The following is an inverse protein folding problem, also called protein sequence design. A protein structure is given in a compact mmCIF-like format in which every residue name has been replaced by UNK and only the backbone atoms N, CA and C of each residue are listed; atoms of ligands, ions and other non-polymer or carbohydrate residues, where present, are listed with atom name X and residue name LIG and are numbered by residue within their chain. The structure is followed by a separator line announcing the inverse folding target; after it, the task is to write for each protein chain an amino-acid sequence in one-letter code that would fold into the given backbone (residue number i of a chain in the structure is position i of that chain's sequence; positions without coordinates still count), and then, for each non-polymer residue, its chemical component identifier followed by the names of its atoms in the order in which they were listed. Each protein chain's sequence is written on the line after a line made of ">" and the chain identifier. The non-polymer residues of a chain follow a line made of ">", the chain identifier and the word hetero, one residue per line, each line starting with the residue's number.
data_IF_870502569800
#
_entry.id   IF_870502569800
#
_cell.length_a   1.000
_cell.length_b   1.000
_cell.length_c   1.000
_cell.angle_alpha   90.00
_cell.angle_beta   90.00
_cell.angle_gamma   90.00
#
_symmetry.space_group_name_H-M   'P 1'
#
loop_
_entity.id
_entity.type
_entity.pdbx_description
1 polymer ?
#
# COMPACT_ATOMS: atom_id res chain seq x y z
N UNK A 1 -27.57 -3.12 -17.73
CA UNK A 1 -28.56 -3.18 -16.23
C UNK A 1 -27.52 -3.38 -15.57
N UNK A 2 -26.61 -4.66 -15.17
CA UNK A 2 -25.84 -5.37 -14.37
C UNK A 2 -25.35 -4.78 -13.00
N UNK A 3 -25.08 -3.48 -13.11
CA UNK A 3 -24.22 -2.46 -12.60
C UNK A 3 -25.27 -1.26 -11.36
N UNK A 4 -26.50 -1.38 -11.37
CA UNK A 4 -27.42 -0.36 -10.70
C UNK A 4 -27.44 -1.31 -9.32
N UNK A 5 -27.55 -2.36 -9.62
CA UNK A 5 -28.08 -3.30 -8.44
C UNK A 5 -26.93 -3.29 -7.09
N UNK A 6 -25.70 -3.13 -7.77
CA UNK A 6 -24.79 -2.90 -6.39
C UNK A 6 -24.51 -1.98 -6.09
N UNK A 7 -25.06 -0.67 -6.79
CA UNK A 7 -24.87 0.51 -5.71
C UNK A 7 -26.30 0.60 -4.93
N UNK A 8 -27.07 0.27 -5.46
CA UNK A 8 -28.44 0.67 -4.81
C UNK A 8 -28.08 -0.36 -3.67
N UNK A 9 -27.72 -1.41 -3.51
CA UNK A 9 -27.15 -2.19 -2.42
C UNK A 9 -26.43 -1.96 -1.05
N UNK A 10 -24.90 -1.01 -1.62
CA UNK A 10 -24.07 -0.95 -0.89
C UNK A 10 -24.80 0.71 -0.52
N UNK A 11 -25.47 1.60 -1.17
CA UNK A 11 -26.37 2.84 -0.84
C UNK A 11 -27.41 1.85 0.45
N UNK A 12 -28.33 1.49 -0.01
CA UNK A 12 -28.89 0.86 1.61
C UNK A 12 -28.27 0.67 2.52
N UNK A 13 -27.32 -0.46 2.46
CA UNK A 13 -26.38 -0.99 3.61
C UNK A 13 -25.71 0.28 4.18
N UNK A 14 -25.24 1.32 3.24
CA UNK A 14 -25.09 2.70 3.95
C UNK A 14 -25.83 3.30 4.85
N UNK A 15 -27.39 3.34 4.42
CA UNK A 15 -28.14 4.32 4.84
C UNK A 15 -28.93 3.28 6.41
N UNK A 16 -29.22 2.03 5.84
CA UNK A 16 -29.56 1.39 7.37
C UNK A 16 -28.09 1.89 8.43
N UNK A 17 -26.70 1.89 8.13
CA UNK A 17 -25.96 2.22 9.16
C UNK A 17 -25.83 4.28 9.90
N UNK A 18 -26.44 4.68 9.00
CA UNK A 18 -26.26 6.24 9.26
C UNK A 18 -27.42 6.70 10.14
N UNK A 19 -28.64 5.59 9.45
CA UNK A 19 -29.59 5.98 10.51
C UNK A 19 -30.13 5.00 11.64
N UNK A 20 -29.44 3.98 12.08
CA UNK A 20 -28.66 3.54 13.25
C UNK A 20 -28.20 4.47 14.08
N UNK A 21 -27.27 4.85 13.33
CA UNK A 21 -26.17 6.05 14.20
C UNK A 21 -27.11 7.00 14.61
N UNK A 22 -27.60 7.88 13.80
CA UNK A 22 -28.60 8.94 14.33
C UNK A 22 -29.63 8.50 15.20
N UNK A 23 -30.19 7.46 15.30
CA UNK A 23 -30.89 7.14 15.96
C UNK A 23 -29.90 7.16 17.58
N UNK A 24 -29.32 6.35 17.45
CA UNK A 24 -28.24 6.02 18.98
C UNK A 24 -27.61 7.14 19.35
N UNK A 25 -27.39 8.31 18.60
CA UNK A 25 -27.27 9.89 18.88
C UNK A 25 -28.08 10.33 19.59
N UNK A 26 -28.98 10.57 18.87
CA UNK A 26 -30.67 11.01 19.40
C UNK A 26 -30.67 10.38 20.70
N UNK A 27 -31.03 9.33 21.15
CA UNK A 27 -30.83 8.45 22.38
C UNK A 27 -30.01 8.68 23.47
N UNK A 28 -28.73 9.22 23.20
CA UNK A 28 -27.65 9.15 23.93
C UNK A 28 -27.62 11.03 24.23
N UNK A 29 -27.57 11.70 23.65
CA UNK A 29 -28.57 13.06 23.90
C UNK A 29 -29.65 13.34 24.37
N UNK A 30 -30.41 12.33 24.24
CA UNK A 30 -31.47 12.46 25.15
C UNK A 30 -31.25 11.90 26.73
N UNK A 31 -30.07 10.79 26.59
CA UNK A 31 -29.94 10.25 27.89
C UNK A 31 -28.85 11.40 28.96
N UNK A 32 -28.37 11.84 28.07
CA UNK A 32 -27.28 12.83 28.57
C UNK A 32 -27.85 14.25 29.68
N UNK A 33 -29.07 14.24 28.59
CA UNK A 33 -29.76 15.65 29.29
C UNK A 33 -30.83 15.17 30.35
N UNK A 34 -31.21 13.56 30.24
CA UNK A 34 -32.34 13.81 30.85
C UNK A 34 -32.08 12.79 31.82
N UNK A 35 -31.34 11.73 32.06
CA UNK A 35 -30.72 10.95 32.98
C UNK A 35 -29.21 10.51 32.76
N UNK A 36 -28.22 11.39 32.99
CA UNK A 36 -26.84 10.77 32.61
C UNK A 36 -25.94 9.84 33.29
N UNK A 37 -26.21 9.34 34.77
CA UNK A 37 -25.96 8.24 35.30
C UNK A 37 -26.23 7.06 33.79
N UNK A 38 -27.13 7.43 33.62
CA UNK A 38 -27.27 6.06 32.92
C UNK A 38 -26.11 5.47 31.13
N UNK A 39 -25.30 6.86 31.05
CA UNK A 39 -24.40 7.10 29.70
C UNK A 39 -23.31 5.78 29.89
N UNK A 40 -22.91 5.52 31.31
CA UNK A 40 -22.07 4.13 31.45
C UNK A 40 -22.92 3.15 30.84
N UNK A 41 -24.14 2.95 31.11
CA UNK A 41 -24.61 2.05 30.13
C UNK A 41 -24.30 1.65 29.01
N UNK A 42 -23.75 0.31 28.40
CA UNK A 42 -23.35 0.28 26.71
C UNK A 42 -24.77 0.16 26.40
N UNK A 43 -24.51 1.08 24.85
CA UNK A 43 -25.78 1.20 23.99
C UNK A 43 -26.21 -0.91 23.44
N UNK A 44 -27.71 -0.73 23.19
CA UNK A 44 -27.92 -1.88 22.81
C UNK A 44 -27.64 -2.23 21.99
N UNK A 45 -27.08 -3.18 21.68
CA UNK A 45 -26.64 -3.95 20.27
C UNK A 45 -27.20 -4.74 19.66
N UNK A 46 -27.87 -3.61 18.16
CA UNK A 46 -28.03 -4.22 16.89
C UNK A 46 -27.81 -5.14 16.55
N UNK A 47 -27.12 -6.63 16.59
CA UNK A 47 -26.79 -7.80 16.72
C UNK A 47 -26.92 -8.28 14.75
N UNK A 48 -28.07 -8.27 14.47
CA UNK A 48 -29.13 -8.66 13.74
C UNK A 48 -28.84 -8.02 12.55
N UNK A 49 -29.18 -6.61 13.14
CA UNK A 49 -28.87 -5.18 11.95
C UNK A 49 -27.74 -5.31 11.44
N UNK A 50 -26.42 -5.14 12.51
CA UNK A 50 -25.55 -5.15 11.80
C UNK A 50 -24.42 -6.55 11.39
N UNK A 51 -24.84 -7.24 11.41
CA UNK A 51 -24.55 -8.80 10.59
C UNK A 51 -25.31 -8.63 9.15
N UNK A 52 -26.49 -8.04 9.34
CA UNK A 52 -27.07 -8.41 7.83
C UNK A 52 -26.42 -7.11 6.95
N UNK A 53 -26.03 -5.92 7.28
CA UNK A 53 -25.23 -4.70 6.74
C UNK A 53 -24.33 -5.58 6.28
N UNK A 54 -23.14 -6.32 6.99
CA UNK A 54 -22.15 -6.80 6.86
C UNK A 54 -22.51 -8.30 5.66
N UNK A 55 -23.38 -8.95 6.05
CA UNK A 55 -24.06 -9.83 4.60
C UNK A 55 -24.14 -9.16 3.26
N UNK A 56 -24.73 -7.89 3.29
CA UNK A 56 -24.86 -6.87 2.13
C UNK A 56 -23.54 -6.54 1.22
N UNK A 57 -22.80 -6.25 2.50
CA UNK A 57 -21.13 -5.47 2.21
C UNK A 57 -20.69 -6.63 1.73
N UNK A 58 -20.87 -8.08 1.61
CA UNK A 58 -20.12 -9.16 1.25
C UNK A 58 -20.69 -9.58 0.21
N UNK A 59 -22.07 -9.39 -0.34
CA UNK A 59 -22.64 -9.57 -1.71
C UNK A 59 -22.15 -8.58 -2.60
N UNK A 60 -22.06 -7.02 -2.33
CA UNK A 60 -21.61 -6.84 -3.10
C UNK A 60 -20.11 -6.33 -3.52
N UNK A 61 -18.99 -7.06 -2.79
CA UNK A 61 -18.16 -7.15 -2.55
C UNK A 61 -17.34 -8.20 -3.68
N UNK A 62 -18.83 -9.68 -3.66
CA UNK A 62 -18.97 -10.71 -4.82
C UNK A 62 -18.71 -10.49 -5.85
N UNK A 63 -20.04 -9.41 -5.85
CA UNK A 63 -20.49 -8.78 -7.08
C UNK A 63 -19.30 -7.96 -7.80
N UNK A 64 -18.92 -7.10 -7.40
CA UNK A 64 -18.11 -6.25 -8.06
C UNK A 64 -16.66 -6.59 -7.96
N UNK A 65 -16.61 -8.16 -7.63
CA UNK A 65 -15.67 -9.26 -8.34
C UNK A 65 -15.36 -9.64 -9.43
N UNK A 66 -16.83 -10.21 -9.54
CA UNK A 66 -17.25 -11.04 -10.64
C UNK A 66 -17.35 -10.30 -11.78
N UNK A 67 -17.95 -8.36 -11.90
CA UNK A 67 -17.61 -7.36 -12.68
C UNK A 67 -16.66 -6.32 -12.43
N UNK A 68 -15.42 -6.60 -12.76
CA UNK A 68 -14.18 -5.76 -11.93
C UNK A 68 -14.48 -4.34 -12.92
N UNK A 69 -14.67 -4.84 -13.99
CA UNK A 69 -14.56 -3.11 -14.94
C UNK A 69 -15.89 -2.34 -14.96
N UNK A 70 -17.50 -2.72 -14.57
CA UNK A 70 -17.94 -2.04 -14.56
C UNK A 70 -17.59 -0.20 -13.98
N UNK A 71 -18.18 0.20 -14.42
CA UNK A 71 -18.48 1.74 -13.70
C UNK A 71 -18.46 2.32 -13.34
N UNK A 72 -19.47 1.52 -12.02
CA UNK A 72 -20.17 1.93 -10.82
C UNK A 72 -19.99 1.04 -9.57
N UNK A 73 -18.67 -0.11 -10.38
CA UNK A 73 -18.02 -1.13 -8.89
C UNK A 73 -17.14 -0.10 -8.08
N UNK A 74 -16.40 0.48 -8.29
CA UNK A 74 -15.64 1.54 -7.47
C UNK A 74 -16.45 2.74 -6.32
N UNK A 75 -17.29 3.02 -6.39
CA UNK A 75 -18.49 3.71 -5.49
C UNK A 75 -19.14 2.67 -5.24
N UNK A 76 -19.69 1.82 -5.87
CA UNK A 76 -20.04 0.30 -4.26
C UNK A 76 -19.01 -0.03 -3.58
N UNK A 77 -18.09 -0.44 -3.64
CA UNK A 77 -16.93 -1.02 -2.81
C UNK A 77 -16.93 0.35 -1.71
N UNK A 78 -16.68 1.52 -2.21
CA UNK A 78 -16.31 2.87 -1.69
C UNK A 78 -17.47 2.58 0.10
N UNK A 79 -18.89 2.92 -0.57
CA UNK A 79 -20.12 2.78 0.24
C UNK A 79 -20.30 1.85 1.26
N UNK A 80 -19.95 0.29 0.22
CA UNK A 80 -19.85 -0.81 1.38
C UNK A 80 -18.91 -0.85 2.03
N UNK A 81 -17.43 -0.22 2.13
CA UNK A 81 -16.64 0.02 3.05
C UNK A 81 -16.94 1.17 4.08
N UNK A 82 -17.44 2.12 4.00
CA UNK A 82 -17.99 2.88 5.02
C UNK A 82 -18.74 2.14 5.68
N UNK A 83 -19.99 0.98 5.51
CA UNK A 83 -20.84 0.86 6.16
C UNK A 83 -19.74 -0.53 6.78
N UNK A 84 -19.00 -0.97 6.50
CA UNK A 84 -18.11 -1.77 7.41
C UNK A 84 -17.55 -1.17 8.40
N UNK A 85 -16.77 -0.34 8.30
CA UNK A 85 -16.11 0.47 9.09
C UNK A 85 -16.93 1.27 9.80
N UNK A 86 -18.03 1.56 9.94
CA UNK A 86 -18.82 2.33 10.67
C UNK A 86 -19.31 0.72 11.96
N UNK A 87 -19.54 0.05 11.28
CA UNK A 87 -19.83 -1.38 12.23
C UNK A 87 -19.25 -1.76 12.95
N UNK A 88 -17.68 -1.72 12.48
CA UNK A 88 -16.34 -1.74 12.93
C UNK A 88 -15.92 -0.84 13.92
N UNK A 89 -16.54 0.45 13.81
CA UNK A 89 -16.64 1.45 14.84
C UNK A 89 -17.47 1.60 16.12
N UNK A 90 -18.96 0.63 15.34
CA UNK A 90 -19.99 0.78 16.84
C UNK A 90 -19.02 -0.33 17.65
N UNK A 91 -18.85 -1.32 17.05
CA UNK A 91 -18.49 -2.59 17.60
C UNK A 91 -16.93 -2.67 17.46
N UNK A 92 -16.02 -3.30 18.24
CA UNK A 92 -14.72 -3.82 18.31
C UNK A 92 -14.48 -4.91 17.45
N UNK A 93 -15.40 -5.39 16.32
CA UNK A 93 -14.81 -6.37 15.70
C UNK A 93 -14.00 -6.27 14.27
N UNK A 94 -13.01 -7.04 15.05
CA UNK A 94 -12.05 -7.10 14.15
C UNK A 94 -12.00 -7.73 12.60
N UNK A 95 -12.98 -8.45 12.18
CA UNK A 95 -13.37 -8.50 11.23
C UNK A 95 -13.73 -7.65 10.38
N UNK A 96 -15.04 -6.37 10.62
CA UNK A 96 -15.40 -5.50 10.30
C UNK A 96 -14.69 -4.52 9.52
N UNK A 97 -13.30 -4.12 10.49
CA UNK A 97 -12.32 -3.54 10.27
C UNK A 97 -11.39 -3.99 9.27
N UNK A 98 -11.31 -5.36 9.09
CA UNK A 98 -10.57 -5.81 7.91
C UNK A 98 -11.22 -5.53 6.66
N UNK A 99 -12.50 -6.11 6.94
CA UNK A 99 -13.83 -5.78 5.34
C UNK A 99 -13.29 -4.02 5.05
N UNK A 100 -13.98 -3.51 5.53
CA UNK A 100 -13.34 -2.29 5.41
C UNK A 100 -12.07 -1.75 4.78
N UNK A 101 -11.18 -1.80 5.39
CA UNK A 101 -10.42 -1.29 4.57
C UNK A 101 -9.78 -1.91 3.54
N UNK A 102 -9.86 -3.37 3.29
CA UNK A 102 -9.83 -4.27 2.15
C UNK A 102 -10.51 -3.24 1.33
N UNK A 103 -12.04 -3.24 1.36
CA UNK A 103 -12.94 -2.58 0.43
C UNK A 103 -12.44 -1.25 0.00
N UNK A 104 -11.96 -0.52 0.83
CA UNK A 104 -11.58 0.71 0.16
C UNK A 104 -9.70 0.89 -0.65
N UNK A 105 -9.09 -0.64 -0.08
CA UNK A 105 -8.02 -0.81 -1.12
C UNK A 105 -8.70 -1.45 -2.13
N UNK A 106 -9.93 -2.14 -2.89
CA UNK A 106 -10.45 -2.58 -3.74
C UNK A 106 -11.39 -1.69 -4.43
N UNK A 107 -11.44 -1.09 -3.66
CA UNK A 107 -11.99 0.61 -4.60
C UNK A 107 -11.47 1.43 -5.50
N UNK A 108 -10.24 1.59 -4.77
CA UNK A 108 -8.76 2.37 -4.90
C UNK A 108 -8.82 1.10 -6.49
N UNK A 109 -8.06 -0.19 -6.43
CA UNK A 109 -7.75 -0.80 -7.45
C UNK A 109 -9.10 -0.96 -8.46
N UNK A 110 -10.06 -1.45 -8.78
CA UNK A 110 -11.14 -0.77 -9.34
C UNK A 110 -11.29 0.27 -10.07
N UNK A 111 -11.10 1.39 -9.39
CA UNK A 111 -11.37 2.53 -10.13
C UNK A 111 -9.78 2.84 -10.94
N UNK A 112 -8.84 2.50 -10.67
CA UNK A 112 -7.58 2.27 -11.84
C UNK A 112 -7.91 1.45 -12.89
N UNK A 113 -8.68 0.29 -12.74
CA UNK A 113 -9.54 -0.86 -13.50
C UNK A 113 -10.21 -0.14 -14.79
N UNK A 114 -11.66 0.25 -13.96
CA UNK A 114 -12.02 1.58 -14.58
C UNK A 114 -11.79 2.30 -15.77
N UNK A 115 -10.80 3.27 -15.30
CA UNK A 115 -10.37 4.25 -16.09
C UNK A 115 -8.98 4.44 -16.66
N UNK A 116 -8.96 3.02 -17.17
CA UNK A 116 -7.45 2.78 -17.68
C UNK A 116 -7.59 1.57 -18.76
N UNK A 117 -7.62 1.70 -19.83
CA UNK A 117 -7.65 0.70 -20.55
C UNK A 117 -5.93 0.38 -21.02
N UNK A 118 -5.38 -0.58 -21.39
CA UNK A 118 -6.03 -2.15 -21.15
C UNK A 118 -5.37 -2.83 -19.84
N UNK A 119 -6.30 -3.53 -18.86
CA UNK A 119 -7.19 -3.86 -17.42
C UNK A 119 -5.98 -4.74 -17.18
N UNK A 120 -4.86 -5.48 -17.46
CA UNK A 120 -3.61 -5.86 -17.06
C UNK A 120 -2.74 -5.41 -16.56
N UNK A 121 -2.72 -4.04 -17.34
CA UNK A 121 -1.50 -2.79 -17.08
C UNK A 121 -1.91 -2.26 -15.63
N UNK A 122 -3.21 -1.91 -15.43
CA UNK A 122 -3.53 -0.88 -14.85
C UNK A 122 -4.04 -1.77 -12.92
N UNK A 123 -3.72 -3.04 -13.10
CA UNK A 123 -3.80 -3.59 -11.79
C UNK A 123 -2.75 -3.27 -10.72
N UNK A 124 -1.78 -3.20 -11.12
CA UNK A 124 -0.49 -3.23 -11.05
C UNK A 124 -0.63 -1.80 -10.10
N UNK A 125 -0.54 -0.61 -11.18
CA UNK A 125 -0.31 0.64 -10.75
C UNK A 125 -1.34 0.52 -9.70
N UNK A 126 -3.04 -0.17 -9.90
CA UNK A 126 -4.14 0.38 -8.66
C UNK A 126 -3.66 -0.56 -7.41
N UNK A 127 -3.13 -1.81 -7.68
CA UNK A 127 -2.33 -2.04 -6.09
C UNK A 127 -1.20 -1.37 -5.33
N UNK A 128 -0.26 -0.74 -6.61
CA UNK A 128 0.73 0.04 -5.93
C UNK A 128 0.23 1.31 -4.91
N UNK A 129 -1.01 2.04 -5.76
CA UNK A 129 -1.30 3.09 -5.14
C UNK A 129 -2.16 2.79 -4.05
N UNK A 130 -3.09 1.59 -3.82
CA UNK A 130 -3.65 0.92 -2.43
C UNK A 130 -2.91 1.18 -1.95
N UNK A 131 -1.42 0.19 -1.75
CA UNK A 131 -0.72 0.12 -1.41
C UNK A 131 -0.48 1.36 -0.29
N UNK A 132 -0.03 2.58 -1.10
CA UNK A 132 0.60 3.63 -0.61
C UNK A 132 -0.31 4.65 0.25
N UNK A 133 -1.77 4.39 -0.29
CA UNK A 133 -2.74 5.02 0.37
C UNK A 133 -3.16 4.26 1.86
N UNK A 134 -2.89 2.96 2.06
CA UNK A 134 -2.65 2.46 3.21
C UNK A 134 -2.30 2.70 4.18
N UNK A 135 -0.91 2.84 3.98
CA UNK A 135 0.82 3.70 4.27
C UNK A 135 0.37 4.97 4.63
N UNK A 136 -0.25 5.08 4.06
CA UNK A 136 -0.60 6.55 4.35
C UNK A 136 -1.50 6.85 5.32
N UNK A 137 -2.75 6.13 5.17
CA UNK A 137 -4.26 6.46 6.31
C UNK A 137 -2.90 6.20 7.63
N UNK A 138 -2.09 4.68 7.90
CA UNK A 138 -1.65 4.32 9.15
C UNK A 138 -1.04 5.76 9.57
N UNK A 139 -0.04 6.41 8.71
CA UNK A 139 0.86 7.73 9.13
C UNK A 139 0.41 8.69 9.78
N UNK A 140 -1.39 8.88 8.97
CA UNK A 140 -2.36 9.62 9.42
C UNK A 140 -2.60 9.82 10.62
N UNK A 141 -3.26 8.75 10.80
CA UNK A 141 -4.31 8.22 11.98
C UNK A 141 -3.14 7.86 13.32
N UNK A 142 -1.71 7.58 12.71
CA UNK A 142 -0.69 7.14 13.82
C UNK A 142 -0.58 8.83 14.84
N UNK A 143 -0.65 9.72 13.47
CA UNK A 143 0.07 11.26 14.16
C UNK A 143 -1.19 11.62 15.06
N UNK A 144 -2.63 11.47 14.67
CA UNK A 144 -3.80 11.63 15.54
C UNK A 144 -3.58 11.00 16.93
N UNK A 145 -2.99 10.29 17.18
CA UNK A 145 -2.72 9.41 18.80
C UNK A 145 -2.46 10.08 19.41
N UNK A 146 -2.97 10.77 20.82
CA UNK A 146 -2.31 10.98 21.57
C UNK A 146 -1.81 9.76 22.80
N UNK A 147 -0.59 9.84 22.42
CA UNK A 147 -0.26 8.79 23.36
C UNK A 147 0.06 7.13 22.75
N UNK A 148 -0.20 7.04 21.97
CA UNK A 148 -0.14 6.00 21.01
C UNK A 148 -1.40 4.95 21.39
N UNK A 149 -2.46 5.52 22.28
CA UNK A 149 -3.34 4.38 22.79
C UNK A 149 -4.51 3.76 21.85
N UNK A 150 -4.68 2.84 21.67
CA UNK A 150 -5.60 2.25 20.40
C UNK A 150 -6.96 1.97 21.14
N UNK A 151 -7.52 2.82 21.88
CA UNK A 151 -8.93 2.78 22.07
C UNK A 151 -10.13 3.64 21.13
N UNK A 152 -8.83 4.77 20.54
CA UNK A 152 -9.72 5.34 19.32
C UNK A 152 -9.96 4.34 18.30
N UNK A 153 -10.84 4.23 17.46
CA UNK A 153 -11.44 3.70 16.43
C UNK A 153 -9.87 4.25 15.28
N UNK A 154 -9.72 4.94 15.06
CA UNK A 154 -8.02 5.47 14.70
C UNK A 154 -7.37 4.29 15.08
N UNK A 155 -6.79 4.33 16.07
CA UNK A 155 -5.31 3.46 16.35
C UNK A 155 -5.87 2.16 16.57
N UNK A 156 -7.33 1.42 16.37
CA UNK A 156 -7.61 0.27 16.09
C UNK A 156 -7.36 0.05 15.07
N UNK A 157 -7.42 0.73 13.80
CA UNK A 157 -7.01 0.64 12.46
C UNK A 157 -5.83 0.63 11.46
N UNK A 158 -4.63 1.18 12.54
CA UNK A 158 -3.44 1.57 12.06
C UNK A 158 -2.74 0.22 11.90
N UNK A 159 -2.83 -0.99 12.48
CA UNK A 159 -2.28 -2.01 12.59
C UNK A 159 -2.97 -2.82 11.41
N UNK A 160 -3.80 -2.91 10.73
CA UNK A 160 -4.23 -3.17 9.85
C UNK A 160 -4.31 -2.78 8.66
N UNK A 161 -4.17 -1.55 8.40
CA UNK A 161 -3.62 -0.81 7.63
C UNK A 161 -2.54 -0.74 7.30
N UNK A 162 -1.36 -1.41 8.44
CA UNK A 162 -0.08 -1.37 7.91
C UNK A 162 0.09 -2.90 7.56
N UNK A 163 -0.79 -3.91 7.92
CA UNK A 163 -0.64 -4.98 7.32
C UNK A 163 -0.46 -5.20 5.76
N UNK A 164 -2.25 -4.22 5.78
CA UNK A 164 -2.77 -4.30 3.94
C UNK A 164 -2.05 -3.49 3.05
N UNK A 165 -1.23 -2.74 3.46
CA UNK A 165 0.28 -1.84 2.99
C UNK A 165 1.44 -3.26 2.56
N UNK A 166 1.31 -3.98 3.27
CA UNK A 166 2.70 -4.80 3.51
C UNK A 166 2.01 -5.66 2.05
N UNK A 167 0.83 -6.60 2.44
CA UNK A 167 0.38 -7.67 1.64
C UNK A 167 0.02 -6.76 0.35
N UNK A 168 -0.10 -5.64 0.07
CA UNK A 168 -0.43 -4.75 -0.98
C UNK A 168 0.99 -5.07 -2.21
N UNK A 169 2.26 -4.93 -1.19
CA UNK A 169 3.49 -4.75 -2.08
C UNK A 169 4.02 -6.67 -2.39
N UNK A 170 3.65 -7.32 -1.50
CA UNK A 170 3.49 -8.58 -1.57
C UNK A 170 2.65 -9.05 -2.91
N UNK A 171 1.20 -8.38 -3.17
CA UNK A 171 0.70 -8.93 -4.54
C UNK A 171 0.97 -8.16 -5.28
N UNK A 172 2.00 -7.12 -5.79
CA UNK A 172 2.93 -6.17 -6.30
C UNK A 172 3.64 -7.08 -6.75
N UNK A 173 4.36 -7.75 -6.06
CA UNK A 173 5.45 -8.20 -6.48
C UNK A 173 4.76 -9.55 -7.46
N UNK A 174 3.68 -10.35 -6.81
CA UNK A 174 3.45 -11.39 -7.34
C UNK A 174 2.67 -11.38 -9.07
N UNK A 175 1.88 -10.05 -8.94
CA UNK A 175 1.49 -9.12 -10.09
C UNK A 175 2.29 -9.08 -10.98
N UNK A 176 3.96 -8.41 -10.23
CA UNK A 176 4.64 -8.29 -11.49
C UNK A 176 5.68 -10.03 -12.14
N UNK A 177 5.71 -10.44 -11.26
CA UNK A 177 6.25 -12.28 -11.54
C UNK A 177 4.93 -12.95 -12.44
N UNK A 178 3.59 -12.90 -12.39
CA UNK A 178 2.64 -13.16 -13.46
C UNK A 178 2.76 -12.48 -14.45
N UNK A 179 3.43 -10.84 -14.92
CA UNK A 179 3.30 -10.09 -16.14
C UNK A 179 4.45 -11.16 -16.86
N UNK A 180 5.50 -11.01 -15.86
CA UNK A 180 6.60 -11.52 -16.81
C UNK A 180 6.75 -13.44 -17.30
N UNK A 181 5.87 -13.68 -16.14
CA UNK A 181 5.76 -15.23 -16.50
C UNK A 181 4.56 -15.09 -18.37
N UNK A 182 3.96 -13.94 -18.91
CA UNK A 182 3.37 -13.81 -19.73
C UNK A 182 1.85 -14.33 -19.29
N UNK A 183 1.69 -14.59 -18.24
CA UNK A 183 0.19 -14.57 -17.61
C UNK A 183 -0.88 -13.77 -17.23
N UNK A 184 -0.69 -12.11 -17.63
CA UNK A 184 -1.12 -11.46 -17.76
C UNK A 184 -0.76 -10.23 -18.96
N UNK A 185 -1.00 -9.19 -19.24
CA UNK A 185 -0.60 -8.64 -20.03
C UNK A 185 0.48 -7.19 -19.72
N UNK A 186 1.34 -7.10 -20.59
CA UNK A 186 2.29 -6.53 -20.38
C UNK A 186 1.72 -5.00 -20.23
N UNK A 187 2.31 -4.38 -18.95
CA UNK A 187 2.03 -2.89 -18.49
C UNK A 187 2.83 -1.94 -19.94
N UNK A 188 1.58 -0.59 -19.88
CA UNK A 188 2.22 0.13 -20.93
C UNK A 188 3.22 1.14 -19.86
N UNK A 189 4.10 1.36 -20.74
CA UNK A 189 5.36 2.09 -20.47
C UNK A 189 4.93 3.11 -19.22
N UNK A 190 3.77 4.07 -19.41
CA UNK A 190 3.51 4.79 -18.24
C UNK A 190 3.09 4.11 -17.01
N UNK A 191 2.36 3.43 -16.97
CA UNK A 191 1.73 2.55 -15.95
C UNK A 191 2.71 1.86 -15.30
N UNK A 192 3.99 1.60 -15.99
CA UNK A 192 5.21 0.65 -15.55
C UNK A 192 5.83 2.47 -14.80
N UNK A 193 5.84 3.62 -15.16
CA UNK A 193 6.05 4.69 -14.45
C UNK A 193 5.55 5.45 -13.48
N UNK A 194 4.20 4.65 -13.31
CA UNK A 194 3.14 5.03 -12.64
C UNK A 194 3.37 4.30 -10.42
N UNK A 195 3.67 2.75 -11.57
CA UNK A 195 3.70 1.75 -10.00
C UNK A 195 5.33 2.05 -9.92
N UNK A 196 5.75 2.24 -10.40
CA UNK A 196 7.42 2.63 -10.08
C UNK A 196 7.38 4.09 -9.40
N UNK A 197 7.13 4.78 -9.38
CA UNK A 197 7.00 5.82 -8.44
C UNK A 197 6.15 5.90 -7.20
N UNK A 198 4.87 4.90 -7.12
CA UNK A 198 4.08 4.42 -5.86
C UNK A 198 4.81 3.71 -4.96
N UNK A 199 5.62 3.09 -5.56
CA UNK A 199 6.81 1.77 -4.84
C UNK A 199 7.64 2.70 -4.12
N UNK A 200 8.26 3.84 -5.11
CA UNK A 200 9.39 4.70 -4.61
C UNK A 200 9.16 5.21 -3.33
N UNK A 201 7.52 5.50 -3.59
CA UNK A 201 7.32 6.06 -2.29
C UNK A 201 6.81 5.50 -1.20
N UNK A 202 6.30 4.38 -1.63
CA UNK A 202 5.64 2.97 -0.05
C UNK A 202 7.46 2.97 0.31
N UNK A 203 8.45 2.86 -0.72
CA UNK A 203 9.74 2.43 0.18
C UNK A 203 10.20 3.88 1.26
N UNK A 204 10.08 5.04 0.61
CA UNK A 204 10.81 5.88 1.32
C UNK A 204 9.77 6.14 2.38
N UNK A 205 8.43 5.81 2.33
CA UNK A 205 7.73 5.96 3.72
C UNK A 205 7.48 4.75 4.66
N UNK A 206 8.18 3.48 4.36
CA UNK A 206 8.70 2.10 4.95
C UNK A 206 10.42 2.47 5.38
N UNK A 207 10.95 3.39 5.15
CA UNK A 207 12.28 3.44 5.58
C UNK A 207 12.34 4.46 6.75
N UNK A 208 11.62 5.50 6.46
CA UNK A 208 10.85 6.39 7.54
C UNK A 208 10.59 5.50 8.78
N UNK A 209 9.53 5.14 8.36
CA UNK A 209 8.63 4.17 9.64
C UNK A 209 9.88 3.37 10.05
N UNK A 210 10.41 2.78 9.70
CA UNK A 210 11.58 1.49 10.45
C UNK A 210 12.36 2.48 10.96
N UNK A 211 12.96 3.90 10.52
CA UNK A 211 13.77 4.46 11.75
C UNK A 211 12.74 4.92 13.09
N UNK A 212 11.52 5.43 12.92
CA UNK A 212 10.82 5.96 13.78
C UNK A 212 10.12 4.34 14.92
N UNK A 213 10.29 3.46 14.61
CA UNK A 213 9.78 2.28 14.92
C UNK A 213 10.30 1.09 14.87
N UNK A 214 11.81 1.50 14.88
CA UNK A 214 13.21 0.59 14.92
C UNK A 214 12.60 -1.30 14.40
N UNK A 215 11.65 -0.85 13.13
CA UNK A 215 11.34 -2.16 12.90
C UNK A 215 12.05 -2.98 11.62
N UNK A 216 12.65 -3.68 12.16
CA UNK A 216 13.41 -4.61 10.50
C UNK A 216 12.30 -5.19 9.85
N UNK A 217 11.06 -5.66 9.94
CA UNK A 217 10.42 -6.07 8.68
C UNK A 217 9.59 -4.55 8.09
N UNK A 218 9.71 -3.60 8.29
CA UNK A 218 9.80 -2.63 7.64
C UNK A 218 10.83 -1.98 6.61
N UNK A 219 11.80 -2.36 7.45
CA UNK A 219 13.14 -1.97 6.25
C UNK A 219 13.35 -3.54 5.13
N UNK A 220 12.71 -4.35 5.17
CA UNK A 220 13.24 -5.57 4.43
C UNK A 220 11.95 -5.25 3.42
N UNK A 221 10.79 -4.91 3.84
CA UNK A 221 9.41 -4.58 3.12
C UNK A 221 9.68 -3.26 2.01
N UNK A 222 10.53 -2.27 2.25
CA UNK A 222 11.57 -1.01 2.24
C UNK A 222 12.25 -1.71 0.79
N UNK A 223 13.37 -2.73 1.19
CA UNK A 223 13.71 -3.16 -0.29
C UNK A 223 13.38 -3.90 -1.02
N UNK A 224 12.19 -4.44 -0.83
CA UNK A 224 11.32 -5.88 -1.67
C UNK A 224 10.79 -4.52 -2.56
N UNK A 225 9.94 -3.28 -1.90
CA UNK A 225 9.70 -2.02 -3.00
C UNK A 225 10.20 -1.88 -3.46
N UNK A 226 11.53 -1.14 -3.53
CA UNK A 226 12.41 -0.77 -4.38
C UNK A 226 12.98 -1.67 -5.16
N UNK A 227 13.22 -3.25 -5.19
CA UNK A 227 13.30 -4.27 -6.17
C UNK A 227 11.89 -3.98 -7.32
N UNK A 228 10.84 -4.25 -6.46
CA UNK A 228 9.60 -3.81 -7.35
C UNK A 228 9.64 -2.62 -8.31
N UNK A 229 9.94 -1.38 -7.92
CA UNK A 229 9.69 -0.36 -8.63
C UNK A 229 11.19 -0.42 -9.48
N UNK A 230 12.55 -1.33 -9.31
CA UNK A 230 13.32 -1.13 -10.41
C UNK A 230 13.06 -1.76 -11.18
N UNK A 231 12.21 -2.97 -11.06
CA UNK A 231 11.99 -4.18 -12.05
C UNK A 231 11.02 -3.35 -12.99
N UNK A 232 9.90 -2.66 -12.61
CA UNK A 232 9.23 -1.49 -13.48
C UNK A 232 9.52 -0.85 -14.40
N UNK A 233 10.46 -0.03 -13.59
CA UNK A 233 11.38 1.15 -14.46
C UNK A 233 12.03 0.53 -15.64
N UNK A 234 12.56 -0.75 -15.16
CA UNK A 234 13.77 -1.56 -16.59
C UNK A 234 12.41 -1.87 -17.58
N UNK A 235 11.44 -2.63 -17.22
CA UNK A 235 10.43 -3.11 -18.41
C UNK A 235 9.73 -1.74 -18.88
N UNK A 236 9.71 -0.51 -18.23
CA UNK A 236 8.93 0.81 -18.68
C UNK A 236 9.97 1.10 -19.40
N UNK A 237 11.32 1.43 -19.73
CA UNK A 237 12.40 1.80 -20.21
C UNK A 237 12.84 1.25 -21.21
N UNK A 238 12.92 -0.05 -20.97
CA UNK A 238 13.59 -1.25 -22.20
C UNK A 238 12.42 -1.38 -23.18
N UNK A 239 11.51 -0.52 -23.69
CA UNK A 239 10.31 -0.62 -24.46
C UNK A 239 10.10 0.60 -25.08
N UNK A 240 10.65 1.78 -24.92
CA UNK A 240 11.55 3.36 -25.10
C UNK A 240 13.15 3.26 -25.07
N UNK A 241 13.27 3.70 -26.39
CA UNK A 241 14.18 4.17 -26.78
C UNK A 241 15.00 5.47 -25.75
N UNK A 242 15.01 5.33 -24.89
CA UNK A 242 15.54 6.35 -23.51
C UNK A 242 16.34 5.78 -23.51
N UNK A 243 18.17 5.97 -22.79
CA UNK A 243 18.98 5.44 -22.24
C UNK A 243 18.84 4.67 -20.64
N UNK A 244 18.23 3.85 -20.37
CA UNK A 244 17.65 2.47 -19.43
C UNK A 244 18.67 3.01 -17.78
N UNK A 245 20.34 3.17 -17.98
CA UNK A 245 20.92 3.10 -16.80
C UNK A 245 20.68 4.38 -16.04
N UNK A 246 20.55 5.39 -16.49
CA UNK A 246 20.45 6.58 -15.72
C UNK A 246 19.09 6.38 -14.54
N UNK A 247 18.13 6.28 -14.99
CA UNK A 247 16.97 6.35 -14.59
C UNK A 247 16.77 5.25 -13.23
N UNK A 248 17.30 3.75 -13.61
CA UNK A 248 17.76 2.54 -12.56
C UNK A 248 18.49 3.20 -11.83
N UNK A 249 19.92 3.68 -12.32
CA UNK A 249 21.10 4.83 -11.52
C UNK A 249 20.26 5.09 -10.20
N UNK A 250 19.54 6.27 -10.62
CA UNK A 250 18.72 7.30 -9.90
C UNK A 250 17.83 7.00 -8.88
N UNK A 251 16.99 6.00 -9.56
CA UNK A 251 15.55 5.20 -8.63
C UNK A 251 16.52 4.60 -7.23
N UNK A 252 17.75 3.32 -7.59
CA UNK A 252 18.40 3.10 -6.62
C UNK A 252 19.13 3.65 -5.96
N UNK A 253 19.82 5.18 -6.30
CA UNK A 253 20.54 5.93 -5.02
C UNK A 253 19.77 6.54 -4.21
N UNK A 254 18.18 6.99 -4.54
CA UNK A 254 17.65 7.91 -3.54
C UNK A 254 17.10 7.06 -2.28
N UNK A 255 16.84 5.84 -2.56
CA UNK A 255 16.70 4.89 -1.64
C UNK A 255 17.76 4.55 -0.60
N UNK A 256 18.93 4.43 -1.71
CA UNK A 256 19.98 3.55 -0.65
C UNK A 256 20.29 4.92 0.47
N UNK A 257 20.63 5.73 -0.17
CA UNK A 257 20.83 7.29 0.51
C UNK A 257 19.73 7.31 2.00
N UNK A 258 18.32 7.17 1.87
CA UNK A 258 17.38 7.11 2.67
C UNK A 258 17.47 5.87 3.72
N UNK A 259 17.71 4.96 3.21
CA UNK A 259 18.10 3.56 3.61
C UNK A 259 19.40 3.95 4.88
N UNK A 260 20.27 4.65 4.56
CA UNK A 260 21.78 5.27 5.33
C UNK A 260 21.38 5.50 6.42
N UNK A 261 20.58 6.87 6.92
CA UNK A 261 20.14 7.59 7.70
C UNK A 261 18.96 6.27 8.33
N UNK A 262 18.71 5.86 8.12
CA UNK A 262 17.81 4.96 9.15
C UNK A 262 18.94 3.81 9.92
N UNK A 263 19.55 3.59 9.55
CA UNK A 263 20.03 2.07 9.52
C UNK A 263 21.29 2.31 10.71
N UNK A 264 21.58 3.09 10.94
CA UNK A 264 22.41 3.83 12.43
C UNK A 264 22.22 2.93 13.52
N UNK A 265 21.13 2.72 13.64
CA UNK A 265 20.57 2.20 15.06
C UNK A 265 19.46 0.68 14.85
N UNK A 266 20.07 -0.06 13.71
CA UNK A 266 19.12 -1.34 13.56
C UNK A 266 19.95 -2.13 13.96
N UNK A 267 19.67 -3.36 14.30
CA UNK A 267 20.27 -4.38 14.50
C UNK A 267 21.00 -5.18 13.50
N UNK A 268 22.62 -5.85 14.12
CA UNK A 268 23.51 -6.17 13.06
C UNK A 268 23.27 -7.13 11.94
N UNK A 269 22.15 -8.11 12.46
CA UNK A 269 21.64 -9.05 11.21
C UNK A 269 20.68 -8.30 10.96
N UNK A 270 19.94 -7.40 10.81
CA UNK A 270 19.12 -6.94 9.67
C UNK A 270 20.26 -5.70 8.47
N UNK A 271 21.54 -4.99 9.34
CA UNK A 271 22.35 -4.93 8.38
C UNK A 271 22.65 -4.90 7.42
N UNK A 272 23.00 -6.69 8.07
CA UNK A 272 24.16 -7.54 6.91
C UNK A 272 23.17 -8.19 5.98
N UNK A 273 21.95 -8.37 6.35
CA UNK A 273 20.60 -8.53 5.56
C UNK A 273 20.63 -7.79 4.62
N UNK A 274 20.63 -6.49 4.78
CA UNK A 274 20.47 -4.74 3.93
C UNK A 274 21.91 -5.08 3.15
N UNK A 275 22.69 -5.14 3.49
CA UNK A 275 24.36 -5.40 2.66
C UNK A 275 23.98 -5.69 1.82
N UNK A 276 23.90 -7.44 1.84
CA UNK A 276 23.49 -8.27 1.39
C UNK A 276 22.78 -7.85 -0.11
N UNK A 277 21.76 -7.41 0.55
CA UNK A 277 20.71 -7.63 -0.89
C UNK A 277 21.26 -6.18 -1.72
N UNK A 278 21.81 -4.96 -0.70
CA UNK A 278 22.40 -3.74 -1.58
C UNK A 278 23.90 -3.89 -2.36
N UNK A 279 24.57 -4.74 -1.99
CA UNK A 279 25.67 -4.68 -2.34
C UNK A 279 25.86 -5.78 -3.48
N UNK A 280 25.10 -7.17 -3.10
CA UNK A 280 24.91 -8.47 -3.66
C UNK A 280 23.87 -8.70 -4.67
N UNK A 281 22.72 -8.87 -3.94
CA UNK A 281 21.37 -9.21 -4.81
C UNK A 281 21.39 -7.89 -5.87
N UNK A 282 21.00 -6.72 -5.51
CA UNK A 282 21.07 -5.43 -6.56
C UNK A 282 21.72 -5.48 -7.86
N UNK A 283 23.45 -6.20 -7.44
CA UNK A 283 24.18 -5.62 -8.42
C UNK A 283 24.09 -6.84 -9.56
N UNK A 284 23.88 -7.93 -9.18
CA UNK A 284 23.41 -9.22 -9.78
C UNK A 284 22.07 -9.29 -10.49
N UNK A 285 20.94 -9.10 -9.78
CA UNK A 285 19.79 -8.26 -10.81
C UNK A 285 20.10 -7.50 -12.04
N UNK A 286 20.37 -6.51 -11.71
CA UNK A 286 21.49 -5.39 -12.48
C UNK A 286 22.22 -5.80 -13.60
N UNK A 287 22.40 -6.97 -13.47
CA UNK A 287 23.68 -8.06 -13.97
C UNK A 287 23.05 -9.02 -15.03
N UNK A 288 22.09 -9.33 -14.61
CA UNK A 288 21.17 -10.22 -15.12
C UNK A 288 19.98 -9.89 -16.04
N UNK A 289 19.65 -8.54 -15.91
CA UNK A 289 19.15 -7.57 -16.62
C UNK A 289 19.91 -7.18 -17.99
N UNK A 290 21.03 -7.29 -17.67
CA UNK A 290 22.01 -6.48 -18.36
C UNK A 290 22.37 -7.55 -20.06
N UNK A 291 22.06 -8.76 -18.75
CA UNK A 291 22.99 -10.06 -20.35
C UNK A 291 21.58 -10.39 -21.11
N UNK A 292 20.51 -9.69 -20.64
CA UNK A 292 19.08 -9.67 -21.99
C UNK A 292 19.43 -8.39 -22.72
N UNK A 293 19.78 -7.39 -22.16
CA UNK A 293 20.26 -6.75 -23.44
C UNK A 293 21.29 -6.72 -24.08
N UNK A 294 20.88 -6.28 -25.54
CA UNK A 294 21.61 -6.51 -26.73
C UNK A 294 22.63 -5.60 -26.24
N UNK A 295 23.82 -6.48 -26.81
CA UNK A 295 25.40 -6.39 -26.52
C UNK A 295 25.90 -5.02 -26.64
N UNK A 296 25.79 -3.89 -27.29
CA UNK A 296 26.07 -2.46 -28.08
C UNK A 296 26.04 -1.79 -26.61
N UNK A 297 24.66 -1.79 -25.91
CA UNK A 297 24.28 -0.70 -24.76
C UNK A 297 25.34 -1.08 -23.13
N UNK A 298 25.16 -2.42 -23.52
CA UNK A 298 26.06 -3.30 -21.91
C UNK A 298 27.07 -2.06 -21.64
N UNK A 299 28.05 -1.33 -22.01
CA UNK A 299 28.94 -1.17 -21.42
C UNK A 299 28.87 -0.09 -21.11
N UNK A 300 28.24 0.87 -21.25
CA UNK A 300 27.57 2.45 -20.88
C UNK A 300 27.10 2.39 -20.05
N UNK A 301 25.86 0.98 -19.74
CA UNK A 301 25.37 0.76 -18.46
C UNK A 301 25.96 0.29 -17.33
N UNK A 302 26.94 -0.34 -17.54
CA UNK A 302 27.77 -0.90 -16.69
C UNK A 302 28.97 0.55 -16.19
N UNK A 303 29.48 1.16 -16.91
CA UNK A 303 30.01 2.23 -16.65
C UNK A 303 29.05 3.60 -15.64
N UNK A 304 28.12 3.11 -15.84
CA UNK A 304 26.96 4.45 -15.07
C UNK A 304 26.87 3.52 -13.55
N UNK A 305 26.51 2.25 -13.96
CA UNK A 305 26.44 1.38 -12.45
C UNK A 305 27.49 1.29 -11.33
N UNK A 306 28.66 1.06 -11.90
CA UNK A 306 29.78 1.24 -11.48
C UNK A 306 29.71 2.56 -11.06
N UNK A 307 29.91 3.32 -11.50
CA UNK A 307 29.99 5.15 -11.16
C UNK A 307 28.53 5.38 -9.98
N UNK A 308 27.57 5.13 -9.94
CA UNK A 308 26.88 4.89 -9.27
C UNK A 308 27.39 4.31 -8.02
N UNK A 309 27.60 3.10 -8.17
CA UNK A 309 28.28 2.69 -6.97
C UNK A 309 29.37 2.94 -6.45
N UNK A 310 30.23 3.19 -7.23
CA UNK A 310 31.58 4.28 -6.77
C UNK A 310 31.44 4.99 -6.24
N UNK A 311 30.36 5.92 -6.89
CA UNK A 311 30.09 7.55 -6.42
C UNK A 311 29.38 7.88 -4.66
N UNK A 312 28.87 6.66 -4.70
CA UNK A 312 28.08 6.20 -3.21
C UNK A 312 28.77 5.78 -2.26
N UNK A 313 29.88 4.62 -2.65
CA UNK A 313 30.81 4.10 -2.03
C UNK A 313 32.14 5.49 -1.93
N UNK A 314 32.71 6.19 -2.12
CA UNK A 314 33.38 7.39 -1.98
C UNK A 314 32.45 8.06 -0.62
N UNK A 315 31.14 8.62 -1.16
CA UNK A 315 30.44 9.31 -0.25
C UNK A 315 30.54 8.66 1.09
N UNK A 316 30.53 7.61 0.81
CA UNK A 316 30.37 6.34 1.99
C UNK A 316 31.24 6.87 3.16
N UNK A 317 33.14 6.44 2.02
CA UNK A 317 34.56 7.01 3.03
C UNK A 317 34.26 8.52 2.96
N UNK A 318 34.22 9.34 2.47
CA UNK A 318 33.74 10.80 3.20
C UNK A 318 33.16 11.33 4.10
N UNK A 319 32.10 10.71 4.67
CA UNK A 319 30.99 10.62 5.70
C UNK A 319 31.24 10.53 7.34
N UNK A 320 32.14 9.58 7.52
CA UNK A 320 33.10 8.89 8.56
C UNK A 320 32.97 10.20 9.67
N UNK A 321 32.37 10.14 10.79
CA UNK A 321 32.92 11.03 11.46
C UNK A 321 33.84 10.50 12.35
N UNK A 322 35.31 11.71 12.48
CA UNK A 322 35.96 11.42 12.76
C UNK A 322 36.36 10.80 14.28
N UNK A 323 35.05 10.82 15.31
CA UNK A 323 34.84 10.67 16.89
C UNK A 323 34.84 8.99 17.30
N UNK A 324 35.64 8.31 15.99
CA UNK A 324 35.17 6.74 15.95
C UNK A 324 37.05 6.46 15.61
N UNK A 325 37.62 7.05 16.20
CA UNK A 325 39.12 6.61 17.05
C UNK A 325 39.17 6.90 18.89
#
# INVERSE_FOLDING_TARGET
>A
MPDGWLLLAAAAALAAVVVTVLGDWRRRDWIWRNAPHRLIEPPAAHLLLHALVLAVVLGVTIGAALAPAAALSPLALLLAAYAALAVGHRRPWPVARWLGLTLVGAAIVSAALAWSAPWGANLSAGIAVAGVFMQWQARFWSQQLDGGKAWTTTGRLVPVARLLAALLILAQLLALALCTAGRIPAHGVWVGLFGAAALLLHAMMLTRDAAGRRSDGDILLAGVALLAAAWLLHVATSTTSLPIPLAVGLALAAPLAALRGATADLQPANRATLRIFTCLCLPAAALAAALDADWRTAPLVWGLVVVAIAAAYAIELRWRPRSAR
#
